data_IF_676591232054
#
_entry.id   IF_676591232054
#
_cell.length_a   1.000
_cell.length_b   1.000
_cell.length_c   1.000
_cell.angle_alpha   90.00
_cell.angle_beta   90.00
_cell.angle_gamma   90.00
#
_symmetry.space_group_name_H-M   'P 1'
#
loop_
_entity.id
_entity.type
_entity.pdbx_description
1 polymer ?
#
# COMPACT_ATOMS: atom_id res chain seq x y z
N UNK A 1 -15.44 4.10 -27.92
CA UNK A 1 -14.38 3.50 -27.95
C UNK A 1 -13.55 4.21 -27.25
N UNK A 2 -13.28 3.62 -26.14
CA UNK A 2 -12.39 4.33 -24.89
C UNK A 2 -11.12 4.00 -25.20
N UNK A 3 -10.17 5.38 -24.85
CA UNK A 3 -8.89 5.51 -24.64
C UNK A 3 -8.28 4.49 -23.88
N UNK A 4 -7.09 3.58 -23.88
CA UNK A 4 -6.58 3.33 -22.82
C UNK A 4 -6.26 4.45 -21.50
N UNK A 5 -6.98 4.24 -20.87
CA UNK A 5 -6.71 4.53 -19.46
C UNK A 5 -8.05 6.14 -19.54
N UNK A 6 -8.93 5.71 -19.66
CA UNK A 6 -10.05 6.26 -19.49
C UNK A 6 -10.90 5.64 -18.00
N UNK A 7 -10.78 7.02 -17.17
CA UNK A 7 -10.78 6.20 -15.72
C UNK A 7 -12.64 5.62 -15.47
N UNK A 8 -12.95 5.76 -16.41
CA UNK A 8 -14.44 4.70 -16.31
C UNK A 8 -14.07 3.57 -16.63
N UNK A 9 -12.98 3.39 -17.47
CA UNK A 9 -12.50 1.82 -17.25
C UNK A 9 -12.17 1.56 -16.38
N UNK A 10 -10.91 2.00 -15.81
CA UNK A 10 -10.29 1.61 -14.30
C UNK A 10 -11.53 1.24 -12.67
N UNK A 11 -12.21 2.52 -13.32
CA UNK A 11 -13.51 2.06 -11.94
C UNK A 11 -14.48 1.24 -11.86
N UNK A 12 -14.90 1.17 -13.61
CA UNK A 12 -15.81 0.61 -13.70
C UNK A 12 -15.98 -1.03 -14.35
N UNK A 13 -14.76 -1.16 -14.09
CA UNK A 13 -14.31 -2.84 -14.93
C UNK A 13 -14.57 -3.75 -14.25
N UNK A 14 -15.60 -4.69 -14.81
CA UNK A 14 -15.80 -6.11 -14.09
C UNK A 14 -14.66 -7.05 -14.12
N UNK A 15 -13.49 -6.60 -14.39
CA UNK A 15 -12.41 -7.43 -14.66
C UNK A 15 -11.43 -6.98 -13.50
N UNK A 16 -11.52 -5.57 -13.03
CA UNK A 16 -10.28 -4.71 -12.19
C UNK A 16 -11.78 -4.07 -11.26
N UNK A 17 -12.23 -5.01 -9.86
CA UNK A 17 -13.05 -4.37 -9.52
C UNK A 17 -12.64 -3.65 -7.88
N UNK A 18 -13.81 -2.61 -7.81
CA UNK A 18 -12.93 -2.18 -6.25
C UNK A 18 -13.38 -2.83 -5.39
N UNK A 19 -12.01 -2.65 -4.64
CA UNK A 19 -12.03 -3.69 -3.25
C UNK A 19 -13.05 -3.47 -2.06
N UNK A 20 -13.67 -4.28 -2.10
CA UNK A 20 -14.66 -4.18 -0.63
C UNK A 20 -13.66 -4.85 0.55
N UNK A 21 -14.98 -4.68 1.82
CA UNK A 21 -14.88 -4.79 3.00
C UNK A 21 -14.25 -6.39 3.07
N UNK A 22 -14.84 -7.08 2.56
CA UNK A 22 -14.45 -8.65 2.56
C UNK A 22 -13.03 -8.94 2.05
N UNK A 23 -12.34 -8.01 0.80
CA UNK A 23 -10.69 -7.71 0.52
C UNK A 23 -9.78 -7.36 1.84
N UNK A 24 -10.61 -6.37 2.37
CA UNK A 24 -9.75 -5.63 3.42
C UNK A 24 -9.78 -6.67 4.58
N UNK A 25 -10.44 -7.45 4.80
CA UNK A 25 -10.36 -8.44 5.93
C UNK A 25 -9.69 -9.33 5.65
N UNK A 26 -9.96 -10.27 4.45
CA UNK A 26 -8.57 -11.27 4.07
C UNK A 26 -7.46 -10.53 4.32
N UNK A 27 -7.21 -9.23 3.64
CA UNK A 27 -5.75 -8.65 3.65
C UNK A 27 -5.29 -8.05 5.15
N UNK A 28 -5.99 -7.84 6.21
CA UNK A 28 -5.73 -8.16 7.98
C UNK A 28 -5.61 -9.38 7.96
N UNK A 29 -6.34 -10.97 7.88
CA UNK A 29 -5.70 -11.98 7.50
C UNK A 29 -4.66 -12.08 7.37
N UNK A 30 -3.40 -11.45 7.00
CA UNK A 30 -2.31 -11.68 6.14
C UNK A 30 -1.29 -11.38 7.43
N UNK A 31 -1.49 -10.50 8.26
CA UNK A 31 -0.38 -9.97 9.30
C UNK A 31 -0.56 -10.48 10.18
N UNK A 32 -1.58 -11.44 10.68
CA UNK A 32 -1.31 -12.65 11.63
C UNK A 32 -1.08 -14.22 11.15
N UNK A 33 -0.67 -14.29 9.83
CA UNK A 33 0.03 -15.90 8.98
C UNK A 33 1.46 -15.42 8.96
N UNK A 34 2.07 -16.65 9.44
CA UNK A 34 3.67 -17.20 9.56
C UNK A 34 4.02 -18.22 8.77
N UNK A 35 2.68 -18.86 8.34
CA UNK A 35 3.07 -20.25 7.25
C UNK A 35 3.69 -19.70 5.76
N UNK A 36 4.59 -19.69 5.29
CA UNK A 36 5.34 -18.86 4.13
C UNK A 36 5.74 -17.80 3.73
N UNK A 37 6.13 -16.85 5.19
CA UNK A 37 7.01 -16.15 5.18
C UNK A 37 7.82 -16.14 5.99
N UNK A 38 9.59 -15.66 4.90
CA UNK A 38 10.69 -15.83 5.44
C UNK A 38 11.09 -14.53 6.06
N UNK A 39 11.51 -14.60 7.60
CA UNK A 39 12.18 -13.30 8.22
C UNK A 39 13.63 -13.10 6.74
N UNK A 40 14.05 -11.56 6.13
CA UNK A 40 14.95 -11.42 5.56
C UNK A 40 15.90 -10.20 6.36
N UNK A 41 15.22 -9.63 7.35
CA UNK A 41 16.05 -8.28 8.01
C UNK A 41 15.02 -8.64 9.59
N UNK A 42 15.92 -8.56 10.62
CA UNK A 42 15.63 -8.06 12.33
C UNK A 42 16.07 -7.24 12.66
N UNK A 43 16.36 -6.36 13.10
CA UNK A 43 16.54 -5.49 13.88
C UNK A 43 15.70 -5.26 15.87
N UNK A 44 16.39 -4.37 16.78
CA UNK A 44 15.55 -4.44 17.83
C UNK A 44 13.93 -3.99 17.90
N UNK A 45 14.02 -3.04 16.62
CA UNK A 45 12.71 -2.09 16.68
C UNK A 45 11.48 -2.97 15.48
N UNK A 46 12.69 -3.99 14.02
CA UNK A 46 11.91 -4.25 12.67
C UNK A 46 12.28 -5.40 12.49
N UNK A 47 11.16 -5.66 11.51
CA UNK A 47 10.93 -7.31 11.43
C UNK A 47 10.86 -7.20 10.04
N UNK A 48 11.72 -7.61 8.51
CA UNK A 48 11.37 -7.70 7.57
C UNK A 48 11.01 -9.33 7.18
N UNK A 49 9.65 -9.79 6.77
CA UNK A 49 9.04 -11.07 5.98
C UNK A 49 9.43 -10.69 4.56
N UNK A 50 9.96 -11.94 3.71
CA UNK A 50 8.98 -12.32 2.09
C UNK A 50 8.45 -13.41 2.23
N UNK A 51 7.61 -13.36 1.13
CA UNK A 51 6.48 -14.44 1.25
C UNK A 51 6.89 -15.06 -0.36
N UNK A 52 7.51 -16.28 -0.57
CA UNK A 52 8.26 -16.71 -1.39
C UNK A 52 8.81 -16.10 -2.68
N UNK A 53 10.55 -16.22 -1.86
CA UNK A 53 11.59 -15.32 -1.84
C UNK A 53 11.86 -15.53 -3.72
N UNK A 54 11.92 -16.98 -4.28
CA UNK A 54 11.96 -17.36 -5.32
C UNK A 54 11.25 -17.04 -6.47
N UNK A 55 9.94 -16.56 -6.24
CA UNK A 55 9.24 -16.08 -6.91
C UNK A 55 9.32 -14.86 -7.72
N UNK A 56 10.21 -14.64 -8.66
CA UNK A 56 10.39 -12.80 -9.11
C UNK A 56 9.61 -12.35 -9.42
N UNK A 57 8.38 -12.81 -10.13
CA UNK A 57 7.11 -12.12 -10.64
C UNK A 57 6.29 -11.48 -9.85
N UNK A 58 6.23 -12.48 -8.74
CA UNK A 58 5.48 -11.44 -7.34
C UNK A 58 6.35 -11.18 -6.02
N UNK A 59 6.35 -9.99 -5.68
CA UNK A 59 6.97 -10.06 -4.34
C UNK A 59 6.29 -9.56 -3.82
N UNK A 60 5.79 -10.04 -2.18
CA UNK A 60 4.80 -9.41 -0.77
C UNK A 60 5.81 -9.48 0.39
N UNK A 61 6.35 -8.37 0.87
CA UNK A 61 6.84 -8.07 2.31
C UNK A 61 5.72 -7.59 3.08
N UNK A 62 6.45 -8.06 4.58
CA UNK A 62 5.27 -7.71 5.30
C UNK A 62 6.24 -6.86 6.25
N UNK A 63 6.13 -6.11 6.71
CA UNK A 63 6.87 -4.98 7.71
C UNK A 63 6.44 -5.42 9.14
N UNK A 64 6.59 -5.94 10.22
CA UNK A 64 6.66 -5.32 11.28
C UNK A 64 7.38 -4.90 12.66
N UNK A 65 6.77 -3.69 12.81
CA UNK A 65 7.62 -2.70 13.67
C UNK A 65 7.00 -1.98 15.11
N UNK A 66 7.96 -1.73 16.06
CA UNK A 66 7.21 -1.22 16.90
C UNK A 66 8.06 0.22 17.18
N UNK A 67 8.93 0.44 16.18
CA UNK A 67 9.58 2.04 16.28
C UNK A 67 8.69 3.32 16.01
N UNK A 68 7.36 2.55 15.75
CA UNK A 68 6.13 4.05 15.96
C UNK A 68 5.20 3.30 16.64
N UNK A 69 5.31 2.52 18.19
CA UNK A 69 4.28 2.33 19.30
C UNK A 69 3.77 3.81 19.75
N UNK A 70 4.60 4.94 20.32
CA UNK A 70 4.23 5.60 20.76
C UNK A 70 3.35 6.85 19.60
N UNK A 71 3.67 6.85 18.59
CA UNK A 71 2.68 7.45 18.05
C UNK A 71 1.03 7.15 17.48
N UNK A 72 0.57 7.89 17.91
CA UNK A 72 -0.82 7.37 18.11
C UNK A 72 -0.90 6.74 16.13
N UNK A 73 -2.61 5.67 15.93
CA UNK A 73 -2.39 4.88 14.50
C UNK A 73 -3.32 6.39 13.44
N UNK A 74 -3.98 7.52 13.75
CA UNK A 74 -4.52 8.34 13.48
C UNK A 74 -3.30 9.12 12.34
N UNK A 75 -2.41 9.71 13.15
CA UNK A 75 -0.97 10.34 13.07
C UNK A 75 -0.70 9.75 12.02
N UNK A 76 -0.35 8.24 11.79
CA UNK A 76 0.14 7.78 11.30
C UNK A 76 -0.63 7.44 9.55
N UNK A 77 -1.58 7.41 9.47
CA UNK A 77 -2.41 7.29 8.50
C UNK A 77 -2.53 8.68 7.76
N UNK A 78 -2.72 9.89 8.66
CA UNK A 78 -2.86 11.02 7.96
C UNK A 78 -1.50 11.50 7.23
N UNK A 79 -0.12 10.95 8.03
CA UNK A 79 0.85 10.96 7.41
C UNK A 79 1.21 10.51 6.21
N UNK A 80 0.57 9.20 6.02
CA UNK A 80 0.78 8.14 4.76
C UNK A 80 -0.01 9.06 3.75
N UNK A 81 -1.49 9.64 3.87
CA UNK A 81 -2.37 9.79 3.26
C UNK A 81 -2.56 11.37 2.85
N UNK A 82 -1.25 12.10 2.95
CA UNK A 82 -0.99 13.32 2.87
C UNK A 82 -0.41 13.66 1.42
N UNK A 83 0.04 13.93 0.65
CA UNK A 83 0.81 13.65 -0.66
C UNK A 83 1.60 15.35 -0.19
N UNK A 84 1.87 16.23 0.19
CA UNK A 84 1.95 17.36 0.20
C UNK A 84 3.11 17.31 1.38
N UNK A 85 2.68 16.77 2.89
CA UNK A 85 3.64 16.24 3.65
C UNK A 85 4.65 15.04 3.37
N UNK A 86 3.87 14.50 3.08
CA UNK A 86 5.12 12.88 2.30
C UNK A 86 6.08 13.09 1.89
N UNK A 87 6.02 14.41 0.83
CA UNK A 87 7.10 15.40 0.23
C UNK A 87 8.63 15.91 1.05
N UNK A 88 7.99 15.85 2.66
CA UNK A 88 9.18 16.65 3.22
C UNK A 88 9.59 15.03 3.99
N UNK A 89 9.34 14.08 4.23
CA UNK A 89 10.06 12.80 4.64
C UNK A 89 10.45 11.63 3.81
N UNK A 90 9.75 11.28 2.87
CA UNK A 90 9.76 10.35 1.67
C UNK A 90 10.33 11.08 0.22
N UNK A 91 12.63 10.75 0.80
CA UNK A 91 13.14 11.23 0.46
C UNK A 91 13.32 10.95 -1.48
N UNK A 92 12.61 9.54 -1.67
CA UNK A 92 12.36 8.97 -2.95
C UNK A 92 10.89 9.52 -3.87
N UNK A 93 9.66 10.28 -3.36
CA UNK A 93 8.54 10.78 -3.91
C UNK A 93 9.37 12.36 -4.28
N UNK A 94 8.54 12.10 -5.99
CA UNK A 94 8.84 13.04 -6.73
C UNK A 94 7.75 13.97 -6.62
N UNK A 95 6.78 13.29 -7.23
CA UNK A 95 4.80 13.85 -7.15
C UNK A 95 4.05 12.89 -6.57
N UNK A 96 3.10 12.92 -6.03
CA UNK A 96 1.93 12.73 -5.74
C UNK A 96 0.56 13.74 -5.69
N UNK A 97 -0.57 12.88 -6.27
CA UNK A 97 -1.77 13.74 -6.14
C UNK A 97 -2.85 12.71 -6.49
N UNK A 98 -4.12 12.96 -6.10
CA UNK A 98 -5.53 12.53 -6.37
C UNK A 98 -5.96 12.68 -7.46
N UNK A 99 -6.00 11.61 -8.57
CA UNK A 99 -6.81 11.40 -9.65
C UNK A 99 -8.35 11.48 -9.52
N UNK A 100 -8.62 10.89 -9.08
CA UNK A 100 -10.08 10.67 -8.53
C UNK A 100 -10.87 9.97 -7.72
N UNK A 101 -11.68 10.12 -7.01
CA UNK A 101 -12.44 9.63 -5.51
C UNK A 101 -13.36 8.94 -6.16
N UNK A 102 -13.31 7.11 -6.19
CA UNK A 102 -14.65 6.60 -6.63
C UNK A 102 -15.81 6.35 -5.32
N UNK A 103 -14.78 5.85 -4.35
CA UNK A 103 -16.17 6.30 -2.91
C UNK A 103 -15.56 6.61 -1.74
N UNK A 104 -16.40 6.62 -0.61
CA UNK A 104 -15.97 6.89 0.74
C UNK A 104 -14.32 6.19 1.32
N UNK A 105 -13.99 4.88 0.73
CA UNK A 105 -13.14 4.32 0.99
C UNK A 105 -12.11 3.99 -0.15
N UNK A 106 -12.57 4.54 -1.43
CA UNK A 106 -11.39 3.95 -2.56
C UNK A 106 -11.10 5.36 -3.44
N UNK A 107 -10.08 5.56 -3.72
CA UNK A 107 -9.57 6.36 -5.02
C UNK A 107 -8.56 6.26 -5.77
N UNK A 108 -8.30 6.44 -7.05
CA UNK A 108 -6.91 6.43 -7.58
C UNK A 108 -5.85 7.87 -7.51
N UNK A 109 -4.89 7.34 -6.87
CA UNK A 109 -3.87 8.17 -6.92
C UNK A 109 -2.54 8.26 -8.00
N UNK A 110 -2.07 9.27 -8.24
CA UNK A 110 -0.89 9.31 -9.16
C UNK A 110 0.44 9.59 -8.08
N UNK A 111 1.49 8.59 -8.20
CA UNK A 111 2.57 8.66 -7.71
C UNK A 111 3.64 8.63 -8.25
N UNK A 112 5.23 9.23 -8.46
CA UNK A 112 5.90 8.84 -9.01
C UNK A 112 7.43 8.65 -7.99
N UNK A 113 8.60 8.33 -8.36
CA UNK A 113 9.54 8.37 -7.13
C UNK A 113 10.85 8.20 -8.22
N UNK A 114 12.02 8.96 -7.45
CA UNK A 114 13.31 8.51 -7.97
C UNK A 114 14.08 7.62 -7.73
N UNK A 115 14.45 7.00 -8.94
CA UNK A 115 15.35 5.78 -9.05
C UNK A 115 16.92 5.99 -8.97
#
# INVERSE_FOLDING_TARGET
MSLPGDLNVLTHNPDLPISTKADFEEFKGFFDQTEGWIESYKDEHTQVHFKNPENTAEIQVKLVSDAMKDIPAQVIYECIHDPDYRKTWDDRMIEGFLIEQIDECNDIGYYSVAM
#
